data_IF_772722288984
#
_entry.id   IF_772722288984
#
_cell.length_a   1.000
_cell.length_b   1.000
_cell.length_c   1.000
_cell.angle_alpha   90.00
_cell.angle_beta   90.00
_cell.angle_gamma   90.00
#
_symmetry.space_group_name_H-M   'P 1'
#
loop_
_entity.id
_entity.type
_entity.pdbx_description
1 polymer ?
#
# COMPACT_ATOMS: atom_id res chain seq x y z
N UNK A 1 -10.79 -15.33 2.57
CA UNK A 1 -9.42 -14.52 2.60
C UNK A 1 -8.47 -14.36 3.93
N UNK A 2 -7.92 -15.29 4.71
CA UNK A 2 -7.45 -15.36 5.82
C UNK A 2 -6.43 -14.46 5.95
N UNK A 3 -6.26 -13.33 6.03
CA UNK A 3 -4.79 -12.48 6.61
C UNK A 3 -4.86 -12.66 7.65
N UNK A 4 -3.42 -13.65 7.75
CA UNK A 4 -2.78 -13.58 9.20
C UNK A 4 -2.43 -12.91 9.42
N UNK A 5 -2.90 -12.52 10.68
CA UNK A 5 -2.27 -10.97 11.52
C UNK A 5 -0.95 -11.61 12.07
N UNK A 6 -0.11 -11.38 11.10
CA UNK A 6 1.54 -11.41 12.17
C UNK A 6 1.41 -10.22 12.29
N UNK A 7 1.68 -10.12 13.88
CA UNK A 7 2.26 -8.72 14.37
C UNK A 7 3.01 -8.35 14.04
N UNK A 8 2.77 -6.76 13.55
CA UNK A 8 4.11 -6.05 12.71
C UNK A 8 4.99 -6.10 13.39
N UNK A 9 6.28 -6.50 12.93
CA UNK A 9 7.06 -6.98 13.27
C UNK A 9 7.70 -5.19 13.69
N UNK A 10 7.81 -4.35 14.58
CA UNK A 10 8.31 -3.25 14.61
C UNK A 10 10.23 -3.16 14.44
N UNK A 11 9.85 -2.65 12.75
CA UNK A 11 11.65 -2.40 12.36
C UNK A 11 11.68 -1.34 13.52
N UNK A 12 13.13 -1.21 13.86
CA UNK A 12 13.98 -0.84 14.74
C UNK A 12 14.07 1.13 14.00
N UNK A 13 14.60 1.04 12.81
CA UNK A 13 14.66 2.17 11.73
C UNK A 13 13.42 2.99 11.26
N UNK A 14 12.09 2.10 11.72
CA UNK A 14 11.05 3.37 11.89
C UNK A 14 10.84 4.44 12.66
N UNK A 15 11.06 3.35 14.00
CA UNK A 15 10.90 4.13 15.31
C UNK A 15 11.81 5.21 15.52
N UNK A 16 13.46 5.06 15.15
CA UNK A 16 14.47 6.24 14.78
C UNK A 16 14.14 7.49 13.97
N UNK A 17 13.36 6.98 12.94
CA UNK A 17 13.07 7.86 12.09
C UNK A 17 11.81 9.18 12.71
N UNK A 18 11.28 8.50 13.22
CA UNK A 18 9.56 9.08 13.48
C UNK A 18 9.56 9.58 15.12
N UNK A 19 11.00 9.38 16.19
CA UNK A 19 10.71 9.63 17.55
C UNK A 19 10.87 11.15 17.49
N UNK A 20 9.82 11.68 18.51
CA UNK A 20 9.66 13.10 18.93
C UNK A 20 8.71 13.61 17.60
N UNK A 21 8.76 12.61 16.79
CA UNK A 21 7.36 13.53 15.12
C UNK A 21 6.15 13.13 15.81
N UNK A 22 5.24 13.95 15.32
CA UNK A 22 3.61 13.40 15.12
C UNK A 22 3.53 12.92 13.67
N UNK A 23 2.87 11.61 13.96
CA UNK A 23 2.60 10.57 12.94
C UNK A 23 1.35 10.82 12.72
N UNK A 24 1.43 10.38 11.25
CA UNK A 24 -0.08 10.48 10.65
C UNK A 24 -0.30 9.58 9.45
N UNK A 25 -1.47 8.42 10.37
CA UNK A 25 -1.87 7.53 9.63
C UNK A 25 -3.34 8.01 8.48
N UNK A 26 -2.78 7.67 7.14
CA UNK A 26 -3.93 8.18 6.54
C UNK A 26 -4.90 6.91 5.71
N UNK A 27 -6.25 6.73 6.18
CA UNK A 27 -6.97 5.61 5.44
C UNK A 27 -8.09 6.41 4.44
N UNK A 28 -8.17 5.34 3.91
CA UNK A 28 -9.57 5.51 3.15
C UNK A 28 -10.69 4.60 3.57
N UNK A 29 -11.96 4.78 2.93
CA UNK A 29 -12.97 4.16 3.38
C UNK A 29 -13.42 2.80 3.18
N UNK A 30 -12.65 1.96 2.78
CA UNK A 30 -12.72 0.20 2.60
C UNK A 30 -13.21 -0.11 4.13
N UNK A 31 -14.35 -0.63 4.27
CA UNK A 31 -15.52 -1.61 5.31
C UNK A 31 -14.04 -2.54 6.17
N UNK A 32 -13.05 -2.75 6.07
CA UNK A 32 -12.05 -3.22 6.77
C UNK A 32 -11.37 -2.13 7.69
N UNK A 33 -11.37 -1.27 7.26
CA UNK A 33 -11.17 0.27 8.23
C UNK A 33 -11.88 0.99 9.23
N UNK A 34 -13.22 0.49 9.22
CA UNK A 34 -14.42 0.80 9.61
C UNK A 34 -14.09 1.14 11.35
N UNK A 35 -13.70 0.59 11.70
CA UNK A 35 -13.04 0.38 13.30
C UNK A 35 -11.74 0.50 13.53
N UNK A 36 -11.34 1.60 12.97
CA UNK A 36 -9.40 1.68 12.85
C UNK A 36 -9.62 2.72 14.24
N UNK A 37 -10.64 3.24 14.23
CA UNK A 37 -10.20 4.81 15.08
C UNK A 37 -10.65 4.26 16.51
N UNK A 38 -11.44 3.15 16.42
CA UNK A 38 -11.98 2.19 18.25
C UNK A 38 -10.66 1.07 18.56
N UNK A 39 -10.40 1.07 17.34
CA UNK A 39 -9.41 -0.70 18.30
C UNK A 39 -7.71 0.27 18.23
N UNK A 40 -7.43 1.63 17.80
CA UNK A 40 -6.18 1.96 17.91
C UNK A 40 -5.77 2.83 19.62
N UNK A 41 -4.81 2.47 19.93
CA UNK A 41 -4.72 3.00 21.66
C UNK A 41 -4.54 4.50 21.64
N UNK A 42 -5.14 5.35 21.79
CA UNK A 42 -4.76 6.81 22.06
C UNK A 42 -3.63 7.44 22.33
N UNK A 43 -2.68 8.08 21.62
CA UNK A 43 -1.06 8.70 21.45
C UNK A 43 -0.89 9.96 21.48
N UNK A 44 -0.48 10.89 21.76
CA UNK A 44 -0.04 12.02 21.51
C UNK A 44 0.54 12.43 20.47
N UNK A 45 1.44 11.55 19.91
CA UNK A 45 2.22 11.60 18.88
C UNK A 45 1.20 10.53 17.59
N UNK A 46 0.03 10.68 17.76
CA UNK A 46 -0.62 9.99 16.79
C UNK A 46 -1.96 10.31 16.48
N UNK A 47 -2.09 10.83 14.58
CA UNK A 47 -3.49 11.31 14.07
C UNK A 47 -3.94 9.95 13.38
N UNK A 48 -4.85 9.60 13.37
CA UNK A 48 -5.59 8.84 12.10
C UNK A 48 -6.49 9.85 11.58
N UNK A 49 -5.60 10.10 10.36
CA UNK A 49 -6.97 11.27 9.41
C UNK A 49 -7.78 9.63 7.90
N UNK A 50 -8.97 9.87 7.72
CA UNK A 50 -10.01 9.95 7.21
C UNK A 50 -10.06 10.54 5.90
N UNK A 51 -9.89 9.93 4.95
CA UNK A 51 -10.01 10.43 3.45
C UNK A 51 -11.65 10.43 2.99
N UNK A 52 -12.16 11.45 2.57
CA UNK A 52 -13.46 11.40 1.95
C UNK A 52 -13.88 10.21 1.00
N UNK A 53 -15.15 9.37 0.87
CA UNK A 53 -15.21 8.23 0.10
C UNK A 53 -14.90 9.09 -1.65
N UNK A 54 -14.49 7.75 -2.17
CA UNK A 54 -14.20 8.39 -3.57
C UNK A 54 -13.12 9.03 -3.70
N UNK A 55 -12.06 9.38 -2.91
CA UNK A 55 -10.75 10.50 -3.42
C UNK A 55 -9.72 9.86 -3.39
N UNK A 56 -9.41 8.19 -4.45
CA UNK A 56 -8.22 7.42 -4.51
C UNK A 56 -7.05 8.96 -4.73
N UNK A 57 -7.60 9.58 -5.66
CA UNK A 57 -7.00 10.95 -5.87
C UNK A 57 -5.60 11.42 -5.03
N UNK A 58 -6.58 11.88 -3.77
CA UNK A 58 -5.95 12.20 -2.61
C UNK A 58 -5.19 11.10 -1.78
N UNK A 59 -4.98 9.91 -2.15
CA UNK A 59 -4.35 8.88 -1.47
C UNK A 59 -2.69 8.57 -1.66
N UNK A 60 -1.82 8.67 -1.33
CA UNK A 60 -0.27 8.24 -2.00
C UNK A 60 -0.13 7.05 -2.14
N UNK A 61 -0.86 6.40 -1.77
CA UNK A 61 -0.48 4.74 -1.66
C UNK A 61 -0.91 3.97 -2.97
N UNK A 62 -2.01 4.64 -3.33
CA UNK A 62 -2.23 4.31 -5.11
C UNK A 62 -1.39 4.33 -6.32
N UNK A 63 -0.52 5.71 -6.25
CA UNK A 63 0.59 5.31 -6.59
C UNK A 63 1.96 4.94 -6.48
N UNK A 64 2.11 4.48 -5.00
CA UNK A 64 3.37 3.60 -4.28
C UNK A 64 2.69 2.25 -5.67
N UNK A 65 1.47 1.73 -5.57
CA UNK A 65 1.03 0.20 -5.85
C UNK A 65 0.89 0.35 -7.34
N UNK A 66 0.82 1.59 -8.06
CA UNK A 66 0.87 1.21 -9.29
C UNK A 66 2.56 0.66 -9.67
N UNK A 67 3.33 2.11 -9.07
CA UNK A 67 4.83 1.70 -9.20
C UNK A 67 5.34 -0.27 -9.38
N UNK A 68 4.71 -0.89 -7.89
CA UNK A 68 5.25 -1.48 -7.41
C UNK A 68 4.14 -2.79 -8.57
N UNK A 69 3.47 -2.91 -8.68
CA UNK A 69 2.50 -3.40 -9.89
C UNK A 69 3.21 -3.31 -11.49
N UNK A 70 3.51 -2.26 -11.40
CA UNK A 70 4.20 -1.91 -12.82
C UNK A 70 5.37 -3.13 -12.81
N UNK A 71 6.43 -3.33 -11.89
CA UNK A 71 7.74 -4.28 -11.12
C UNK A 71 6.97 -5.68 -11.44
N UNK A 72 6.09 -5.79 -10.31
CA UNK A 72 5.33 -7.03 -10.12
C UNK A 72 5.38 -7.70 -11.97
N UNK A 73 4.27 -7.34 -12.73
CA UNK A 73 4.03 -7.36 -14.46
C UNK A 73 5.30 -7.48 -14.92
N UNK A 74 6.31 -7.16 -14.80
CA UNK A 74 7.79 -7.20 -15.38
C UNK A 74 8.41 -7.97 -15.11
N UNK A 75 8.36 -8.75 -13.62
CA UNK A 75 8.68 -9.80 -13.33
C UNK A 75 7.75 -10.90 -14.03
N UNK A 76 6.66 -11.23 -13.97
CA UNK A 76 5.93 -11.84 -14.28
C UNK A 76 5.99 -12.08 -15.90
N UNK A 77 5.69 -11.41 -16.74
CA UNK A 77 6.33 -11.15 -17.89
C UNK A 77 7.77 -12.20 -18.52
N UNK A 78 8.78 -12.28 -17.29
CA UNK A 78 9.65 -12.83 -17.38
C UNK A 78 9.51 -14.54 -16.99
N UNK A 79 8.93 -14.53 -15.90
CA UNK A 79 8.36 -15.75 -15.83
C UNK A 79 6.88 -16.62 -16.50
N UNK A 80 7.02 -16.22 -17.89
CA UNK A 80 5.57 -16.49 -18.42
C UNK A 80 5.39 -17.66 -18.77
N UNK A 81 6.31 -18.37 -18.89
CA UNK A 81 6.57 -20.41 -19.27
C UNK A 81 5.96 -20.89 -18.05
N UNK A 82 6.52 -20.78 -16.87
CA UNK A 82 6.30 -20.85 -15.50
C UNK A 82 5.07 -20.67 -15.07
N UNK A 83 4.03 -19.57 -15.66
CA UNK A 83 2.64 -19.17 -15.47
C UNK A 83 2.00 -19.98 -16.17
N UNK A 84 2.41 -20.23 -17.14
CA UNK A 84 1.12 -21.42 -17.89
C UNK A 84 1.70 -22.87 -18.24
N UNK A 85 2.65 -23.21 -17.41
CA UNK A 85 3.36 -24.54 -17.51
C UNK A 85 2.09 -25.55 -17.08
N UNK A 86 1.82 -26.64 -17.71
CA UNK A 86 0.62 -27.42 -17.32
C UNK A 86 0.57 -28.36 -16.04
N UNK A 87 -0.04 -28.16 -15.14
CA UNK A 87 -0.13 -28.95 -14.00
C UNK A 87 -1.39 -28.95 -13.90
N UNK A 88 -1.57 -29.96 -12.76
CA UNK A 88 -3.09 -31.22 -12.24
C UNK A 88 -3.87 -30.16 -12.31
N UNK A 89 -5.23 -30.16 -12.70
CA UNK A 89 -6.50 -29.49 -11.77
C UNK A 89 -6.52 -28.92 -10.52
N UNK A 90 -6.68 -28.27 -10.09
CA UNK A 90 -6.13 -27.86 -8.25
C UNK A 90 -5.26 -27.23 -8.02
N UNK A 91 -3.83 -27.72 -8.38
CA UNK A 91 -3.00 -27.16 -7.92
C UNK A 91 -2.41 -25.68 -9.12
N UNK A 92 -3.03 -25.25 -10.00
CA UNK A 92 -3.06 -24.00 -11.01
C UNK A 92 -2.74 -22.82 -10.12
N UNK A 93 -3.86 -22.95 -9.03
CA UNK A 93 -3.78 -21.49 -8.68
C UNK A 93 -3.12 -21.73 -7.11
N UNK A 94 -2.49 -22.46 -6.29
CA UNK A 94 -1.16 -22.69 -5.74
C UNK A 94 -0.08 -22.06 -6.66
N UNK A 95 0.03 -22.69 -7.34
CA UNK A 95 1.59 -22.54 -8.25
C UNK A 95 1.50 -21.01 -8.86
N UNK A 96 0.42 -20.56 -9.17
CA UNK A 96 0.29 -18.89 -9.38
C UNK A 96 0.37 -18.42 -8.24
N UNK A 97 -0.13 -18.56 -7.30
CA UNK A 97 -0.08 -17.55 -6.33
C UNK A 97 1.73 -17.77 -5.40
N UNK A 98 2.32 -18.86 -5.28
CA UNK A 98 3.42 -18.66 -5.04
C UNK A 98 4.59 -18.11 -6.30
N UNK A 99 4.50 -17.96 -7.40
CA UNK A 99 4.64 -17.69 -8.74
C UNK A 99 4.73 -15.96 -8.02
N UNK A 100 3.87 -15.57 -7.90
CA UNK A 100 3.04 -14.57 -7.47
C UNK A 100 3.79 -13.41 -5.94
N UNK A 101 4.26 -14.45 -5.06
CA UNK A 101 4.55 -13.81 -3.66
C UNK A 101 5.92 -13.46 -3.97
N UNK A 102 7.06 -14.47 -4.64
CA UNK A 102 7.85 -14.30 -5.58
C UNK A 102 8.18 -13.30 -5.97
N UNK A 103 7.14 -12.40 -7.40
CA UNK A 103 7.36 -11.34 -7.77
C UNK A 103 7.06 -9.98 -7.28
N UNK A 104 6.49 -10.21 -5.73
CA UNK A 104 5.87 -9.02 -4.47
C UNK A 104 7.52 -9.20 -3.94
N UNK A 105 8.01 -9.88 -3.41
CA UNK A 105 9.29 -9.84 -2.63
C UNK A 105 10.35 -9.55 -3.36
N UNK A 106 10.31 -9.83 -4.69
CA UNK A 106 11.78 -9.22 -5.79
C UNK A 106 10.95 -7.95 -6.00
N UNK A 107 10.06 -7.44 -5.79
CA UNK A 107 9.41 -5.96 -6.21
C UNK A 107 9.36 -4.79 -5.34
N UNK A 108 9.10 -5.61 -4.01
CA UNK A 108 8.60 -4.72 -2.96
C UNK A 108 9.93 -3.75 -2.43
N UNK A 109 11.04 -4.51 -2.66
CA UNK A 109 12.31 -3.14 -2.50
C UNK A 109 12.11 -1.87 -3.35
N UNK A 110 10.99 -1.54 -4.23
CA UNK A 110 10.51 -0.54 -5.07
C UNK A 110 9.88 0.48 -4.16
N UNK A 111 9.13 -0.02 -3.39
CA UNK A 111 8.35 0.99 -2.02
C UNK A 111 9.66 1.48 -1.17
N UNK A 112 10.02 3.04 -1.37
CA UNK A 112 11.48 3.52 -0.76
C UNK A 112 10.92 4.27 -0.10
N UNK A 113 11.63 5.13 0.97
CA UNK A 113 11.04 6.54 1.43
C UNK A 113 10.95 7.54 -0.08
N UNK A 114 12.08 7.35 -0.49
CA UNK A 114 12.02 8.57 -2.13
C UNK A 114 10.88 8.17 -2.98
N UNK A 115 10.18 7.35 -2.91
CA UNK A 115 9.16 6.77 -3.99
C UNK A 115 7.94 7.57 -3.23
N UNK A 116 7.21 6.94 -1.79
CA UNK A 116 6.70 7.37 -0.89
C UNK A 116 6.70 8.66 -0.79
N UNK A 117 7.26 9.65 -0.45
CA UNK A 117 7.48 10.88 -0.92
C UNK A 117 6.72 12.23 -1.90
N UNK A 118 7.62 11.16 -2.91
CA UNK A 118 7.28 11.57 -4.60
C UNK A 118 5.58 11.28 -4.70
N UNK A 119 5.14 10.92 -4.22
CA UNK A 119 3.48 10.49 -4.47
C UNK A 119 3.09 11.12 -3.07
N UNK A 120 3.25 10.91 -2.53
CA UNK A 120 2.61 12.17 -1.27
C UNK A 120 2.98 14.31 -1.67
N UNK A 121 3.72 14.23 -2.37
CA UNK A 121 4.19 15.57 -3.12
C UNK A 121 3.30 15.60 -4.16
N UNK A 122 2.89 14.57 -4.74
CA UNK A 122 2.37 14.82 -6.65
C UNK A 122 1.01 14.64 -6.38
N UNK A 123 0.29 14.08 -5.10
CA UNK A 123 -1.53 14.00 -4.52
C UNK A 123 -1.54 15.56 -3.37
N UNK A 124 -0.54 16.22 -3.29
CA UNK A 124 -0.73 17.76 -2.88
C UNK A 124 -1.73 18.53 -3.30
N UNK A 125 -1.52 18.56 -5.04
CA UNK A 125 -2.09 19.24 -5.97
C UNK A 125 -3.82 18.88 -5.80
N UNK A 126 -4.10 18.05 -5.60
CA UNK A 126 -5.89 16.97 -5.45
C UNK A 126 -6.05 17.54 -4.75
N UNK A 127 -5.79 17.19 -3.17
CA UNK A 127 -5.76 17.80 -1.86
C UNK A 127 -5.97 19.55 -1.97
N UNK A 128 -5.37 20.35 -2.80
CA UNK A 128 -5.33 21.44 -2.60
C UNK A 128 -6.45 22.30 -3.34
N UNK A 129 -6.71 21.21 -4.54
CA UNK A 129 -7.82 21.20 -5.75
C UNK A 129 -8.97 21.07 -4.78
N UNK A 130 -9.29 19.97 -4.09
CA UNK A 130 -10.17 20.17 -3.23
C UNK A 130 -10.18 21.04 -2.08
N UNK A 131 -9.65 21.79 -1.81
CA UNK A 131 -9.88 22.90 -0.07
C UNK A 131 -10.58 23.73 -1.04
N UNK A 132 -10.16 23.86 -2.47
CA UNK A 132 -10.73 25.03 -3.32
C UNK A 132 -12.25 24.82 -3.83
N UNK A 133 -12.87 23.34 -3.68
CA UNK A 133 -13.50 22.69 -4.26
C UNK A 133 -13.60 22.83 -5.90
N UNK A 134 -12.82 22.34 -6.18
CA UNK A 134 -12.09 22.39 -7.81
C UNK A 134 -12.31 20.94 -8.10
N UNK A 135 -12.00 20.84 -9.33
CA UNK A 135 -11.80 19.83 -9.91
C UNK A 135 -10.28 19.21 -9.42
N UNK A 136 -10.40 17.87 -9.26
CA UNK A 136 -9.02 16.56 -8.53
C UNK A 136 -8.21 16.40 -10.20
N UNK A 137 -8.87 16.19 -11.03
CA UNK A 137 -8.83 15.12 -12.07
C UNK A 137 -7.65 16.18 -13.45
#
# INVERSE_FOLDING_TARGET
MRFTTRSSRRRPTCLEHFQGKKVVVVLDNAPTHSQTEERVTPRDDLVILRLAPYSPMCNPIEGCFSVLKAKIKAYLSLAREDLIAVRRRGEIAAARMLILERAVERSIGCIDLRLVNKMALHRQHAVAAAERMEDMQ
#
